data_IF_753241800182
#
_entry.id   IF_753241800182
#
_cell.length_a   1.000
_cell.length_b   1.000
_cell.length_c   1.000
_cell.angle_alpha   90.00
_cell.angle_beta   90.00
_cell.angle_gamma   90.00
#
_symmetry.space_group_name_H-M   'P 1'
#
loop_
_entity.id
_entity.type
_entity.pdbx_description
1 polymer ?
#
# COMPACT_ATOMS: atom_id res chain seq x y z
N UNK A 1 11.82 -6.63 -12.13
CA UNK A 1 11.42 -5.63 -12.75
C UNK A 1 12.38 -5.36 -13.88
N UNK A 2 13.74 -5.04 -13.11
CA UNK A 2 14.71 -4.51 -14.83
C UNK A 2 14.45 -5.07 -15.84
N UNK A 3 14.27 -6.33 -16.22
CA UNK A 3 13.92 -6.69 -17.64
C UNK A 3 12.51 -6.49 -17.72
N UNK A 4 11.84 -5.90 -17.33
CA UNK A 4 10.67 -5.51 -17.74
C UNK A 4 10.57 -4.11 -18.03
N UNK A 5 11.61 -3.05 -17.84
CA UNK A 5 11.46 -1.68 -17.93
C UNK A 5 11.05 -1.17 -16.70
N UNK A 6 10.70 -1.65 -15.20
CA UNK A 6 9.31 -1.32 -14.22
C UNK A 6 10.71 -1.00 -13.22
N UNK A 7 10.71 0.37 -12.95
CA UNK A 7 11.36 0.89 -11.74
C UNK A 7 10.33 0.84 -10.93
N UNK A 8 10.99 0.02 -9.61
CA UNK A 8 10.76 0.13 -8.18
C UNK A 8 12.07 0.54 -7.00
N UNK A 9 11.46 1.27 -5.89
CA UNK A 9 12.50 1.82 -5.22
C UNK A 9 11.65 1.42 -3.59
N UNK A 10 12.73 1.06 -2.77
CA UNK A 10 12.58 0.53 -1.29
C UNK A 10 11.69 1.67 -0.73
N UNK A 11 11.04 1.56 0.16
CA UNK A 11 9.97 2.10 0.90
C UNK A 11 9.83 1.86 2.38
N UNK A 12 8.84 2.23 3.45
CA UNK A 12 8.67 2.12 4.43
C UNK A 12 9.71 1.35 5.33
N UNK A 13 9.54 0.49 6.35
CA UNK A 13 10.06 -0.29 7.33
C UNK A 13 11.66 -0.85 6.32
N UNK A 14 11.00 -1.20 4.90
CA UNK A 14 12.59 -1.81 4.11
C UNK A 14 13.73 -0.50 3.91
N UNK A 15 12.95 1.00 3.62
CA UNK A 15 13.62 1.87 3.15
C UNK A 15 14.53 2.27 5.21
N UNK A 16 13.66 2.12 5.79
CA UNK A 16 14.23 2.61 7.25
C UNK A 16 15.10 1.18 7.58
N UNK A 17 15.24 -0.22 7.26
CA UNK A 17 16.08 -0.73 7.09
C UNK A 17 17.75 -0.83 6.67
N UNK A 18 16.99 -0.56 5.19
CA UNK A 18 18.23 0.33 4.55
C UNK A 18 19.22 1.98 4.91
N UNK A 19 18.72 2.16 5.41
CA UNK A 19 19.05 3.71 6.12
C UNK A 19 20.29 3.43 6.76
N UNK A 20 20.05 2.40 8.08
CA UNK A 20 20.79 2.11 9.35
C UNK A 20 22.13 0.73 8.23
N UNK A 21 21.41 -0.48 7.60
CA UNK A 21 22.75 -1.01 7.48
C UNK A 21 22.58 -1.96 6.12
N UNK A 22 21.82 -1.50 5.28
CA UNK A 22 21.20 -1.93 3.78
C UNK A 22 20.67 -3.22 3.94
N UNK A 23 19.92 -3.50 5.00
CA UNK A 23 19.58 -5.10 5.36
C UNK A 23 18.03 -4.94 5.79
N UNK A 24 17.41 -6.05 5.62
CA UNK A 24 15.90 -5.72 6.56
C UNK A 24 16.46 -5.55 8.51
N UNK A 25 15.29 -5.48 8.61
CA UNK A 25 15.43 -5.13 9.85
C UNK A 25 15.09 -6.22 10.98
N UNK A 26 15.55 -6.84 11.73
CA UNK A 26 15.70 -8.20 12.55
C UNK A 26 14.03 -8.15 12.93
N UNK A 27 13.52 -7.16 13.38
CA UNK A 27 11.72 -7.57 13.64
C UNK A 27 11.15 -7.34 12.59
N UNK A 28 11.64 -7.09 11.66
CA UNK A 28 10.69 -6.85 9.92
C UNK A 28 10.57 -8.56 9.32
N UNK A 29 8.81 -8.39 9.16
CA UNK A 29 8.98 -9.75 8.14
C UNK A 29 8.64 -9.79 6.98
N UNK A 30 8.01 -8.85 6.21
CA UNK A 30 8.09 -8.40 5.05
C UNK A 30 9.05 -7.44 4.37
N UNK A 31 8.88 -7.18 3.05
CA UNK A 31 9.41 -5.56 2.37
C UNK A 31 8.67 -4.96 1.59
N UNK A 32 9.23 -3.82 1.42
CA UNK A 32 7.79 -2.70 0.68
C UNK A 32 8.35 -2.23 -0.10
N UNK A 33 8.17 -2.14 -1.47
CA UNK A 33 8.56 -1.07 -2.64
C UNK A 33 7.20 -0.66 -3.05
N UNK A 34 7.84 0.66 -3.33
CA UNK A 34 7.08 1.27 -4.11
C UNK A 34 7.03 1.51 -5.93
N UNK A 35 6.22 1.54 -6.78
CA UNK A 35 6.52 2.24 -8.12
C UNK A 35 5.36 2.80 -8.48
N UNK A 36 5.33 3.72 -9.60
CA UNK A 36 4.48 4.83 -10.43
C UNK A 36 3.29 4.31 -10.72
N UNK A 37 1.96 5.10 -10.62
CA UNK A 37 0.48 4.65 -11.51
C UNK A 37 1.03 3.86 -12.78
N UNK A 38 1.40 4.49 -13.57
CA UNK A 38 1.73 3.96 -15.22
C UNK A 38 2.59 2.27 -14.94
N UNK A 39 3.41 2.07 -14.18
CA UNK A 39 4.41 0.95 -14.13
C UNK A 39 3.26 0.13 -13.72
N UNK A 40 2.26 0.52 -12.12
CA UNK A 40 1.49 -0.11 -12.16
C UNK A 40 0.42 -0.66 -13.17
N UNK A 41 -0.50 -0.05 -13.87
CA UNK A 41 -1.17 -0.55 -15.21
C UNK A 41 -0.54 -1.35 -15.85
N UNK A 42 0.99 -0.87 -16.05
CA UNK A 42 1.60 -2.35 -17.35
C UNK A 42 1.33 -3.26 -16.78
N UNK A 43 2.11 -3.44 -15.04
CA UNK A 43 2.11 -4.92 -14.85
C UNK A 43 0.55 -5.70 -14.67
N UNK A 44 -0.43 -4.78 -14.67
CA UNK A 44 -1.80 -5.53 -14.48
C UNK A 44 -2.32 -5.88 -15.73
N UNK A 45 -1.77 -4.86 -17.11
CA UNK A 45 -2.47 -5.27 -18.08
C UNK A 45 -1.63 -6.61 -18.86
N UNK A 46 -0.29 -6.58 -18.12
CA UNK A 46 0.36 -7.76 -19.20
C UNK A 46 1.09 -9.01 -18.50
N UNK A 47 0.95 -9.22 -16.97
CA UNK A 47 1.86 -9.60 -15.92
C UNK A 47 1.13 -10.45 -15.03
N UNK A 48 -0.30 -9.47 -14.71
CA UNK A 48 -1.06 -10.42 -13.78
C UNK A 48 -0.62 -11.72 -13.78
N UNK A 49 -0.35 -12.61 -12.20
CA UNK A 49 -0.47 -13.93 -12.30
C UNK A 49 0.39 -14.61 -13.08
N UNK A 50 1.36 -13.61 -13.56
CA UNK A 50 2.54 -14.43 -14.33
C UNK A 50 3.76 -15.23 -13.27
N UNK A 51 4.04 -16.30 -13.88
CA UNK A 51 5.42 -16.52 -12.85
C UNK A 51 6.35 -16.79 -13.51
N UNK A 52 7.39 -16.10 -12.48
CA UNK A 52 9.15 -16.21 -12.89
C UNK A 52 9.95 -16.96 -12.35
N UNK A 53 10.84 -17.65 -13.17
CA UNK A 53 11.98 -18.60 -12.44
C UNK A 53 13.12 -17.83 -12.18
N UNK A 54 13.71 -17.72 -11.53
CA UNK A 54 14.98 -16.94 -10.86
C UNK A 54 16.06 -17.88 -10.20
N UNK A 55 17.05 -17.83 -10.73
CA UNK A 55 18.78 -18.50 -10.27
C UNK A 55 19.38 -16.85 -10.04
N UNK A 56 19.78 -17.74 -8.97
CA UNK A 56 21.27 -16.81 -8.11
C UNK A 56 22.07 -18.27 -7.96
N UNK A 57 23.13 -17.15 -7.60
CA UNK A 57 24.31 -18.38 -6.94
C UNK A 57 23.79 -18.45 -5.53
N UNK A 58 23.25 -17.87 -4.91
CA UNK A 58 22.54 -18.30 -3.36
C UNK A 58 21.87 -19.69 -4.19
N UNK A 59 20.90 -19.38 -5.05
CA UNK A 59 20.15 -20.70 -4.99
C UNK A 59 20.23 -20.87 -6.66
N UNK A 60 21.26 -22.19 -6.99
CA UNK A 60 21.57 -22.64 -8.13
C UNK A 60 20.40 -23.49 -8.75
N UNK A 61 19.75 -23.95 -8.01
CA UNK A 61 18.17 -24.68 -8.46
C UNK A 61 17.00 -23.71 -9.70
N UNK A 62 17.30 -22.71 -8.87
CA UNK A 62 16.21 -21.49 -8.92
C UNK A 62 15.13 -21.65 -8.21
N UNK A 63 14.60 -20.91 -8.21
CA UNK A 63 12.93 -20.53 -7.69
C UNK A 63 11.68 -19.83 -8.49
N UNK A 64 10.73 -19.83 -8.51
CA UNK A 64 9.81 -19.59 -8.83
C UNK A 64 9.20 -18.12 -7.87
N UNK A 65 9.01 -17.19 -8.53
CA UNK A 65 7.76 -16.02 -7.96
C UNK A 65 7.03 -15.70 -8.92
N UNK A 66 5.98 -15.65 -8.37
CA UNK A 66 4.43 -15.18 -9.25
C UNK A 66 4.65 -13.71 -8.67
N UNK A 67 3.79 -13.09 -9.60
CA UNK A 67 3.03 -11.17 -9.96
C UNK A 67 2.28 -11.77 -9.87
N UNK A 68 2.00 -11.05 -8.74
CA UNK A 68 0.39 -11.48 -8.66
C UNK A 68 -0.37 -9.46 -8.19
N UNK A 69 -0.85 -9.16 -8.95
CA UNK A 69 -1.73 -7.88 -8.93
C UNK A 69 -3.19 -7.69 -7.98
N UNK A 70 -3.18 -6.95 -6.97
CA UNK A 70 -4.56 -7.07 -6.40
C UNK A 70 -5.45 -6.22 -7.47
N UNK A 71 -6.33 -6.82 -7.65
CA UNK A 71 -7.63 -6.33 -8.24
C UNK A 71 -8.29 -4.77 -8.06
N UNK A 72 -8.07 -4.71 -7.02
CA UNK A 72 -8.55 -3.33 -6.53
C UNK A 72 -7.25 -1.86 -6.40
N UNK A 73 -6.61 -2.40 -7.12
CA UNK A 73 -5.27 -1.77 -7.29
C UNK A 73 -5.65 0.04 -8.10
N UNK A 74 -6.76 -0.05 -8.79
CA UNK A 74 -7.38 0.68 -9.68
C UNK A 74 -7.98 2.05 -8.77
N UNK A 75 -8.52 1.71 -7.25
CA UNK A 75 -8.95 2.56 -6.27
C UNK A 75 -7.87 3.54 -5.50
N UNK A 76 -8.29 4.45 -5.68
CA UNK A 76 -7.18 5.72 -5.11
C UNK A 76 -7.68 6.01 -3.78
N UNK A 77 -8.55 5.73 -3.65
CA UNK A 77 -9.54 5.97 -2.13
C UNK A 77 -8.71 5.80 -0.88
N UNK A 78 -8.13 6.39 -0.07
CA UNK A 78 -7.22 5.79 1.27
C UNK A 78 -8.79 5.31 2.37
N UNK A 79 -9.83 5.34 2.04
CA UNK A 79 -11.33 4.62 2.95
C UNK A 79 -10.68 3.12 3.24
N UNK A 80 -10.26 2.63 1.85
CA UNK A 80 -10.40 1.26 2.21
C UNK A 80 -9.16 0.10 2.93
N UNK A 81 -9.51 0.06 3.93
CA UNK A 81 -8.14 -0.33 4.92
C UNK A 81 -7.47 -1.53 4.31
N UNK A 82 -8.53 -2.28 3.85
CA UNK A 82 -7.87 -3.48 3.72
C UNK A 82 -7.69 -4.01 2.57
N UNK A 83 -7.41 -3.49 1.28
CA UNK A 83 -6.88 -3.07 -0.02
C UNK A 83 -5.71 -2.01 -0.36
N UNK A 84 -5.13 -2.22 0.99
CA UNK A 84 -3.60 -1.04 1.16
C UNK A 84 -2.66 -1.27 0.04
N UNK A 85 -2.63 -2.57 -0.10
CA UNK A 85 -1.38 -3.29 -1.27
C UNK A 85 -1.84 -3.61 -2.55
N UNK A 86 -1.33 -3.21 -3.85
CA UNK A 86 -1.55 -3.13 -5.01
C UNK A 86 -1.35 -4.20 -5.92
N UNK A 87 0.23 -4.96 -5.21
CA UNK A 87 0.67 -5.96 -5.80
C UNK A 87 1.67 -6.70 -4.99
N UNK A 88 1.91 -7.82 -5.13
CA UNK A 88 3.25 -8.87 -4.11
C UNK A 88 4.03 -9.37 -5.45
N UNK A 89 4.95 -9.89 -4.73
CA UNK A 89 6.04 -10.24 -5.58
C UNK A 89 6.14 -12.21 -4.32
N UNK A 90 5.56 -13.09 -4.88
CA UNK A 90 5.64 -14.24 -4.35
C UNK A 90 6.45 -15.43 -4.68
N UNK A 91 6.82 -15.89 -3.78
CA UNK A 91 7.44 -16.94 -4.11
C UNK A 91 6.71 -18.05 -3.11
N UNK A 92 6.44 -18.99 -4.98
CA UNK A 92 5.53 -19.91 -4.78
C UNK A 92 5.71 -21.24 -3.96
N UNK A 93 7.07 -21.29 -3.64
CA UNK A 93 7.24 -22.37 -2.52
C UNK A 93 7.73 -22.01 -0.99
N UNK A 94 7.53 -21.01 -0.88
CA UNK A 94 7.22 -20.27 1.08
C UNK A 94 6.09 -19.89 1.07
N UNK A 95 5.47 -18.86 0.67
CA UNK A 95 4.30 -18.21 0.58
C UNK A 95 5.04 -16.44 1.19
N UNK A 96 6.33 -16.64 1.01
CA UNK A 96 7.12 -15.03 1.23
C UNK A 96 7.06 -14.49 0.55
N UNK A 97 6.39 -12.93 0.61
CA UNK A 97 6.49 -12.02 -0.27
C UNK A 97 7.12 -10.95 -0.22
N UNK A 98 7.22 -9.84 -1.25
CA UNK A 98 7.62 -8.24 -0.96
C UNK A 98 6.30 -7.84 -1.57
N UNK A 99 5.65 -6.76 -0.48
CA UNK A 99 4.66 -5.65 -0.97
C UNK A 99 5.13 -4.70 -1.98
N UNK A 100 3.43 -4.18 -2.55
CA UNK A 100 4.05 -3.54 -3.17
C UNK A 100 3.18 -1.97 -3.21
N UNK A 101 3.26 -1.14 -3.47
CA UNK A 101 2.08 -0.13 -2.75
C UNK A 101 2.48 1.55 -4.49
N UNK A 102 1.41 1.80 -4.73
CA UNK A 102 1.67 2.44 -6.08
C UNK A 102 1.62 4.14 -5.41
N UNK A 103 2.35 4.55 -5.63
CA UNK A 103 2.30 5.93 -6.06
C UNK A 103 1.57 6.52 -7.08
N UNK A 104 0.63 7.77 -6.65
CA UNK A 104 -0.18 8.48 -7.36
C UNK A 104 -0.16 9.58 -7.17
N UNK A 105 0.06 10.51 -8.36
CA UNK A 105 0.15 12.23 -8.16
C UNK A 105 -1.76 12.39 -7.70
N UNK A 106 -1.97 13.17 -6.93
CA UNK A 106 -2.70 13.55 -6.52
C UNK A 106 -3.17 15.19 -6.84
N UNK A 107 -3.96 15.40 -8.30
CA UNK A 107 -4.01 16.74 -8.84
C UNK A 107 -5.18 17.47 -7.67
N UNK A 108 -5.68 17.06 -6.87
CA UNK A 108 -6.91 18.18 -5.88
C UNK A 108 -6.25 17.78 -4.48
N UNK A 109 -4.80 17.57 -4.37
CA UNK A 109 -4.62 17.70 -2.84
C UNK A 109 -4.65 19.72 -2.89
N UNK A 110 -4.26 19.83 -1.29
CA UNK A 110 -4.63 21.14 -1.14
C UNK A 110 -3.29 21.94 -1.15
N UNK A 111 -2.06 21.08 -1.07
CA UNK A 111 -0.77 21.43 -0.67
C UNK A 111 -0.36 21.80 -2.75
N UNK A 112 -1.23 21.20 -3.20
CA UNK A 112 -0.93 21.86 -5.13
C UNK A 112 -0.14 20.97 -5.71
N UNK A 113 0.17 21.08 -6.90
CA UNK A 113 0.89 20.40 -7.61
C UNK A 113 2.33 19.22 -7.03
N UNK A 114 2.36 18.51 -7.85
CA UNK A 114 3.68 17.84 -7.77
C UNK A 114 3.56 16.89 -6.27
N UNK A 115 2.07 16.61 -5.51
CA UNK A 115 1.66 15.73 -4.66
C UNK A 115 1.39 14.32 -5.04
N UNK A 116 2.17 12.89 -4.41
CA UNK A 116 1.94 12.01 -4.66
C UNK A 116 1.28 11.54 -3.34
N UNK A 117 0.68 10.77 -3.62
CA UNK A 117 -0.23 9.78 -2.09
C UNK A 117 -0.17 8.28 -2.66
N UNK A 118 -0.42 7.34 -1.60
CA UNK A 118 -1.14 5.95 -1.57
C UNK A 118 -1.79 5.98 -0.94
N UNK A 119 -2.13 4.61 -0.88
CA UNK A 119 -3.57 3.77 -0.70
C UNK A 119 -3.39 3.95 1.32
N UNK A 120 -2.60 3.83 1.76
CA UNK A 120 -2.29 3.33 3.23
C UNK A 120 -2.50 4.64 4.26
N UNK A 121 -2.78 5.97 2.99
CA UNK A 121 -2.41 7.42 3.60
C UNK A 121 -1.36 8.56 3.60
N UNK A 122 -0.19 7.78 3.63
CA UNK A 122 1.42 8.49 3.17
C UNK A 122 1.37 9.20 1.77
N UNK A 123 1.50 10.65 1.88
CA UNK A 123 1.50 11.23 1.12
C UNK A 123 2.94 12.23 1.28
N UNK A 124 3.64 12.63 0.24
CA UNK A 124 4.99 12.98 -0.06
C UNK A 124 5.07 13.86 -1.58
N UNK A 125 5.91 14.89 -1.29
CA UNK A 125 6.30 15.48 -2.65
C UNK A 125 6.89 14.80 -3.49
N UNK A 126 6.41 14.84 -5.11
CA UNK A 126 7.40 13.99 -6.15
C UNK A 126 8.71 14.38 -5.79
N UNK A 127 9.33 15.65 -5.69
CA UNK A 127 10.65 16.22 -5.22
C UNK A 127 11.43 15.41 -4.23
N UNK A 128 10.46 15.03 -3.43
CA UNK A 128 11.17 13.53 -2.31
C UNK A 128 11.45 12.33 -2.91
N UNK A 129 10.92 11.83 -4.03
CA UNK A 129 10.97 10.66 -4.35
C UNK A 129 11.89 10.77 -5.65
N UNK A 130 12.11 11.61 -6.40
CA UNK A 130 12.72 11.82 -7.97
C UNK A 130 13.62 13.30 -7.90
N UNK A 131 14.90 12.62 -8.86
CA UNK A 131 15.29 11.37 -9.36
C UNK A 131 15.62 10.64 -8.18
N UNK A 132 15.26 8.96 -8.50
CA UNK A 132 15.43 7.81 -7.65
C UNK A 132 16.97 7.85 -7.72
N UNK A 133 17.39 7.57 -6.98
CA UNK A 133 19.10 6.97 -6.42
C UNK A 133 19.52 5.64 -5.92
N UNK A 134 20.47 5.33 -7.13
CA UNK A 134 20.82 3.78 -7.14
C UNK A 134 21.75 3.57 -5.93
N UNK A 135 21.45 2.13 -5.33
CA UNK A 135 22.25 1.23 -4.29
C UNK A 135 22.18 0.41 -3.80
N UNK A 136 22.66 -0.38 -3.35
CA UNK A 136 22.45 -1.84 -3.42
C UNK A 136 21.28 -2.38 -1.38
N UNK A 137 20.46 -3.10 -1.38
CA UNK A 137 20.04 -3.30 -0.35
C UNK A 137 20.03 -5.03 -0.29
N UNK A 138 20.55 -5.57 0.73
CA UNK A 138 20.88 -7.53 1.08
C UNK A 138 21.22 -7.99 -0.34
N UNK A 139 22.78 -6.76 -0.49
CA UNK A 139 23.55 -7.19 -1.73
C UNK A 139 23.61 -6.82 -3.05
N UNK A 140 21.86 -6.74 -3.10
CA UNK A 140 21.03 -6.50 -4.96
C UNK A 140 21.07 -5.03 -4.75
N UNK A 141 20.81 -5.11 -6.35
CA UNK A 141 20.84 -3.54 -6.91
C UNK A 141 19.28 -2.93 -6.37
N UNK A 142 19.29 -1.89 -6.12
CA UNK A 142 17.93 -1.08 -5.19
C UNK A 142 17.71 0.33 -5.81
N UNK A 143 16.93 0.77 -5.88
CA UNK A 143 16.73 2.21 -6.09
C UNK A 143 16.27 2.95 -4.41
N UNK A 144 16.25 4.15 -4.21
CA UNK A 144 15.59 4.92 -2.76
C UNK A 144 15.19 6.17 -3.75
N UNK A 145 14.48 6.90 -2.90
CA UNK A 145 13.94 8.60 -2.97
C UNK A 145 15.02 9.29 -2.83
N UNK A 146 14.88 10.62 -3.34
CA UNK A 146 15.96 11.14 -3.25
C UNK A 146 16.35 11.87 -2.38
N UNK A 147 15.13 12.37 -1.38
CA UNK A 147 15.22 12.96 -0.28
C UNK A 147 14.68 11.97 1.07
N UNK A 148 15.42 10.64 0.68
CA UNK A 148 14.67 9.58 1.61
C UNK A 148 15.32 9.59 3.33
N UNK A 149 15.68 10.66 4.01
CA UNK A 149 15.41 11.06 5.08
C UNK A 149 14.89 12.08 5.54
N UNK A 150 14.17 12.91 4.36
CA UNK A 150 12.94 13.71 5.13
C UNK A 150 11.69 12.60 5.18
N UNK A 151 11.61 11.61 3.71
CA UNK A 151 10.77 10.78 3.58
C UNK A 151 10.08 9.70 5.31
N UNK A 152 11.46 9.03 5.75
CA UNK A 152 11.67 8.23 6.30
C UNK A 152 11.39 9.19 7.82
N UNK A 153 11.77 10.72 8.44
CA UNK A 153 11.22 11.55 9.26
C UNK A 153 9.96 11.52 9.18
N UNK A 154 9.37 11.98 8.00
CA UNK A 154 8.11 12.11 8.37
C UNK A 154 6.97 11.22 8.32
N UNK A 155 7.72 9.65 8.36
CA UNK A 155 6.77 8.24 8.45
C UNK A 155 6.82 7.79 10.55
N UNK A 156 8.46 8.11 10.41
CA UNK A 156 8.92 6.81 11.61
C UNK A 156 9.00 8.37 12.29
N UNK A 157 9.33 9.87 12.27
CA UNK A 157 10.25 10.71 13.30
C UNK A 157 11.16 9.98 13.37
N UNK A 158 12.41 11.58 13.60
CA UNK A 158 13.75 12.04 13.38
C UNK A 158 14.02 10.76 14.60
N UNK A 159 13.79 10.44 15.55
CA UNK A 159 14.29 9.39 16.64
C UNK A 159 14.47 8.05 15.80
N UNK A 160 13.82 8.13 14.64
CA UNK A 160 14.16 6.48 13.98
C UNK A 160 15.19 6.36 13.15
N UNK A 161 16.14 7.31 13.10
CA UNK A 161 17.33 7.41 12.52
C UNK A 161 18.73 7.44 13.37
N UNK A 162 18.16 7.27 14.72
CA UNK A 162 19.24 7.69 15.50
C UNK A 162 19.31 6.91 16.85
N UNK A 163 17.57 6.26 17.06
CA UNK A 163 17.83 5.78 18.17
C UNK A 163 18.44 4.16 18.06
N UNK A 164 19.49 4.05 18.72
CA UNK A 164 20.03 2.89 18.96
C UNK A 164 19.38 1.66 19.37
N UNK A 165 18.20 1.64 20.54
CA UNK A 165 17.94 0.69 21.39
C UNK A 165 16.48 0.37 20.48
N UNK A 166 16.08 -0.36 20.08
CA UNK A 166 14.62 -0.55 19.18
C UNK A 166 14.25 -2.20 19.30
N UNK A 167 13.14 -2.51 19.49
CA UNK A 167 12.44 -3.81 19.73
C UNK A 167 13.31 -4.33 19.71
N UNK A 168 13.77 -5.19 21.23
CA UNK A 168 14.97 -5.86 22.13
C UNK A 168 16.31 -5.92 21.02
N UNK A 169 16.75 -5.03 20.59
CA UNK A 169 17.94 -5.30 19.96
C UNK A 169 18.63 -3.61 20.05
N UNK A 170 20.02 -4.03 20.11
CA UNK A 170 21.18 -2.82 20.01
C UNK A 170 22.00 -2.41 19.03
N UNK A 171 21.73 -1.36 17.70
CA UNK A 171 22.32 -1.44 17.14
C UNK A 171 24.68 -1.03 17.36
N UNK A 172 24.72 -2.15 17.16
CA UNK A 172 26.17 -2.02 16.77
C UNK A 172 27.12 -0.62 16.20
N UNK A 173 27.76 0.39 15.99
CA UNK A 173 28.02 1.02 14.80
C UNK A 173 29.60 0.60 14.04
N UNK A 174 29.89 -0.74 14.90
CA UNK A 174 31.94 -1.16 14.76
C UNK A 174 30.76 -1.88 13.54
N UNK A 175 30.06 -2.91 13.35
CA UNK A 175 29.77 -4.54 13.21
C UNK A 175 28.68 -3.72 11.69
N UNK A 176 27.67 -2.32 12.14
CA UNK A 176 26.97 -2.05 11.36
C UNK A 176 25.27 -2.88 11.40
N UNK A 177 25.44 -3.65 12.56
CA UNK A 177 24.64 -4.42 12.83
C UNK A 177 23.50 -4.14 14.02
N UNK A 178 22.41 -4.67 13.93
CA UNK A 178 21.04 -5.09 14.73
C UNK A 178 21.30 -5.69 15.75
N UNK A 179 21.79 -5.80 17.35
CA UNK A 179 22.09 -7.12 18.05
C UNK A 179 20.86 -7.15 18.84
N UNK A 180 20.71 -8.64 18.85
CA UNK A 180 19.88 -9.18 20.10
C UNK A 180 20.76 -8.52 21.46
N UNK A 181 19.74 -8.10 22.11
CA UNK A 181 19.56 -7.83 23.92
C UNK A 181 19.48 -9.08 24.75
N UNK A 182 20.55 -8.99 25.36
CA UNK A 182 20.04 -9.99 26.34
C UNK A 182 18.58 -9.87 27.38
N UNK A 183 17.70 -10.55 27.07
CA UNK A 183 16.59 -10.50 27.94
C UNK A 183 16.93 -11.01 29.45
N UNK A 184 17.08 -10.11 30.15
CA UNK A 184 16.88 -9.91 31.65
C UNK A 184 16.58 -11.57 32.01
N UNK A 185 17.43 -12.38 32.70
CA UNK A 185 17.04 -13.64 33.23
C UNK A 185 15.89 -13.19 34.07
N UNK A 186 14.73 -13.42 33.88
CA UNK A 186 13.78 -13.53 35.58
C UNK A 186 14.26 -14.16 36.23
N UNK A 187 14.45 -13.66 37.52
CA UNK A 187 14.94 -14.45 38.45
C UNK A 187 13.79 -15.23 39.35
N UNK A 188 14.22 -16.26 40.07
CA UNK A 188 13.49 -17.91 40.15
C UNK A 188 12.51 -17.09 40.91
N UNK A 189 12.24 -16.06 41.45
CA UNK A 189 10.98 -15.45 42.10
C UNK A 189 9.82 -14.80 41.53
N UNK A 190 10.17 -15.30 40.19
CA UNK A 190 8.37 -14.40 39.36
C UNK A 190 8.12 -16.34 38.93
N UNK A 191 8.61 -17.30 39.29
CA UNK A 191 7.67 -18.54 39.02
C UNK A 191 7.16 -19.14 39.63
N UNK A 192 5.73 -17.94 40.46
CA UNK A 192 5.08 -18.56 40.89
C UNK A 192 3.78 -19.67 40.59
N UNK A 193 4.37 -21.57 40.37
CA UNK A 193 3.51 -21.99 40.52
C UNK A 193 2.69 -21.82 39.81
N UNK A 194 2.19 -22.07 38.68
CA UNK A 194 0.68 -22.90 38.22
C UNK A 194 0.15 -24.14 38.89
N UNK A 195 -0.05 -23.59 39.89
CA UNK A 195 -1.11 -24.87 40.51
C UNK A 195 -2.37 -25.61 39.29
N UNK A 196 -2.67 -26.61 39.05
CA UNK A 196 -3.82 -26.97 38.08
C UNK A 196 -4.79 -27.61 39.20
N UNK A 197 -6.04 -27.00 38.78
CA UNK A 197 -7.06 -26.49 39.63
C UNK A 197 -7.83 -28.64 39.94
N UNK A 198 -7.96 -28.42 41.19
CA UNK A 198 -8.09 -29.71 42.04
C UNK A 198 -9.37 -29.34 42.58
N UNK A 199 -10.72 -30.16 42.21
CA UNK A 199 -12.00 -30.42 41.89
C UNK A 199 -12.15 -31.23 43.70
N UNK A 200 -13.06 -30.70 44.47
CA UNK A 200 -13.16 -31.25 45.50
C UNK A 200 -14.72 -30.56 45.89
N UNK A 201 -15.43 -31.75 46.03
CA UNK A 201 -16.66 -31.81 46.46
C UNK A 201 -17.80 -31.18 47.64
N UNK A 202 -18.78 -31.23 46.81
CA UNK A 202 -20.09 -30.54 47.57
C UNK A 202 -20.07 -30.91 49.44
N UNK A 203 -21.06 -30.78 49.83
CA UNK A 203 -21.54 -31.00 51.11
C UNK A 203 -23.06 -30.08 51.04
N UNK A 204 -24.11 -30.48 50.43
CA UNK A 204 -25.46 -30.16 50.85
C UNK A 204 -26.28 -29.94 52.08
N UNK A 205 -26.92 -28.58 52.59
CA UNK A 205 -28.41 -28.64 52.55
C UNK A 205 -29.10 -27.88 51.95
N UNK A 206 -29.88 -28.35 51.69
CA UNK A 206 -31.28 -28.20 51.07
C UNK A 206 -31.95 -26.46 50.72
N UNK A 207 -33.10 -26.99 49.45
CA UNK A 207 -33.56 -25.60 48.51
C UNK A 207 -34.98 -25.99 48.91
N UNK A 208 -35.45 -24.88 48.63
CA UNK A 208 -36.93 -24.42 48.21
C UNK A 208 -37.32 -23.61 47.34
N UNK A 209 -37.56 -23.62 45.31
CA UNK A 209 -37.61 -24.11 44.43
C UNK A 209 -39.00 -22.81 44.29
N UNK A 210 -38.59 -21.69 43.44
CA UNK A 210 -39.12 -21.74 42.24
C UNK A 210 -38.50 -21.54 41.05
N UNK A 211 -38.73 -22.57 39.88
CA UNK A 211 -38.02 -21.96 38.38
C UNK A 211 -38.84 -20.85 37.63
N UNK A 212 -38.00 -20.51 36.76
CA UNK A 212 -38.52 -19.83 35.28
C UNK A 212 -39.52 -18.77 35.25
N UNK A 213 -39.33 -17.59 34.55
CA UNK A 213 -39.73 -17.81 33.20
C UNK A 213 -38.74 -16.38 32.34
N UNK A 214 -38.70 -17.09 30.88
CA UNK A 214 -38.25 -16.04 29.74
C UNK A 214 -38.68 -14.25 30.01
N UNK A 215 -38.18 -13.94 28.88
CA UNK A 215 -37.97 -11.98 28.50
C UNK A 215 -38.96 -11.75 28.01
N UNK A 216 -39.16 -10.30 28.29
CA UNK A 216 -40.57 -9.89 27.26
C UNK A 216 -39.75 -8.16 27.40
N UNK A 217 -40.04 -6.96 26.21
CA UNK A 217 -39.62 -6.29 26.00
C UNK A 217 -40.29 -5.04 26.91
N UNK A 218 -39.60 -3.78 26.74
CA UNK A 218 -40.64 -2.33 26.82
C UNK A 218 -39.20 -1.37 26.54
N UNK A 219 -39.97 -0.75 24.91
CA UNK A 219 -40.14 0.23 24.72
C UNK A 219 -39.11 1.89 25.21
N UNK A 220 -38.65 2.91 25.14
CA UNK A 220 -38.82 4.23 25.01
C UNK A 220 -39.85 4.89 25.49
N UNK A 221 -40.43 5.57 26.51
CA UNK A 221 -41.31 6.75 26.10
C UNK A 221 -40.40 7.85 27.09
N UNK A 222 -40.84 9.01 26.25
CA UNK A 222 -40.41 10.70 26.13
C UNK A 222 -40.60 11.65 27.30
N UNK A 223 -39.31 12.09 27.22
CA UNK A 223 -39.04 13.66 28.44
C UNK A 223 -38.86 14.68 27.57
N UNK A 224 -40.03 15.26 27.01
CA UNK A 224 -39.98 17.02 26.48
C UNK A 224 -38.64 17.66 27.21
N UNK A 225 -38.40 18.63 26.50
CA UNK A 225 -37.51 19.75 26.09
C UNK A 225 -37.91 20.92 26.97
N UNK A 226 -37.36 21.85 27.74
CA UNK A 226 -37.87 22.79 28.48
C UNK A 226 -36.92 23.56 27.64
N UNK A 227 -37.71 25.31 27.40
CA UNK A 227 -37.23 26.76 26.70
C UNK A 227 -36.13 27.10 26.71
N UNK A 228 -35.39 27.36 25.53
CA UNK A 228 -34.51 28.79 26.02
C UNK A 228 -35.07 29.96 24.60
N UNK A 229 -35.63 30.43 24.93
CA UNK A 229 -36.32 31.75 24.38
C UNK A 229 -34.91 32.60 23.25
N UNK A 230 -34.74 32.65 22.03
CA UNK A 230 -33.63 33.69 21.34
C UNK A 230 -34.23 35.60 21.34
N UNK A 231 -33.73 36.39 21.52
CA UNK A 231 -33.80 37.47 21.50
C UNK A 231 -33.89 38.02 19.89
N UNK A 232 -34.83 38.87 19.42
CA UNK A 232 -35.29 39.08 17.90
C UNK A 232 -33.81 39.84 17.40
N UNK A 233 -33.75 39.49 16.00
CA UNK A 233 -33.57 40.72 14.80
C UNK A 233 -34.60 40.54 13.76
N UNK A 234 -35.05 41.28 13.33
CA UNK A 234 -36.08 41.38 12.70
C UNK A 234 -35.57 41.99 11.04
N UNK A 235 -36.43 41.21 9.76
CA UNK A 235 -35.99 41.16 8.52
C UNK A 235 -36.83 42.68 8.09
N UNK A 236 -35.64 43.19 6.93
CA UNK A 236 -36.11 44.21 6.08
C UNK A 236 -36.22 43.25 4.77
N UNK A 237 -37.85 44.27 4.42
CA UNK A 237 -38.06 43.24 2.99
C UNK A 237 -37.37 44.10 1.88
N UNK A 238 -36.87 44.18 1.07
CA UNK A 238 -37.29 44.11 -0.61
C UNK A 238 -36.90 43.26 -1.79
N UNK A 239 -37.99 43.11 -2.55
CA UNK A 239 -38.04 43.05 -3.91
C UNK A 239 -37.48 41.96 -4.93
N UNK A 240 -37.85 41.34 -5.15
CA UNK A 240 -37.35 40.47 -6.24
C UNK A 240 -37.07 41.43 -7.52
N UNK A 241 -36.79 40.97 -8.38
CA UNK A 241 -36.93 40.93 -10.21
C UNK A 241 -36.57 39.90 -10.94
N UNK A 242 -37.30 39.16 -11.87
CA UNK A 242 -37.42 38.10 -12.69
C UNK A 242 -36.42 38.12 -13.43
N UNK A 243 -35.47 37.38 -14.16
CA UNK A 243 -35.01 37.12 -15.00
C UNK A 243 -35.02 35.50 -15.93
N UNK A 244 -35.67 34.82 -16.57
CA UNK A 244 -35.45 33.66 -17.38
C UNK A 244 -34.90 32.98 -17.18
N UNK A 245 -35.38 31.81 -17.47
CA UNK A 245 -34.98 30.30 -17.72
C UNK A 245 -35.01 30.31 -18.99
N UNK A 246 -33.18 30.21 -19.87
CA UNK A 246 -33.27 29.34 -20.65
C UNK A 246 -32.22 28.21 -20.72
N UNK A 247 -33.24 27.41 -21.46
CA UNK A 247 -32.78 25.62 -21.15
C UNK A 247 -31.21 25.33 -21.67
N UNK A 248 -30.71 24.40 -21.58
CA UNK A 248 -29.50 23.92 -21.72
C UNK A 248 -29.44 22.30 -22.07
N UNK A 249 -29.70 21.81 -23.27
CA UNK A 249 -29.92 20.51 -23.43
C UNK A 249 -28.29 19.88 -23.27
N UNK A 250 -28.12 18.32 -23.13
CA UNK A 250 -26.99 17.79 -22.24
C UNK A 250 -25.69 17.47 -23.27
N UNK A 251 -24.93 17.93 -23.13
CA UNK A 251 -23.32 17.76 -24.20
C UNK A 251 -22.84 16.48 -23.84
N UNK A 252 -23.37 15.32 -23.59
CA UNK A 252 -22.64 14.46 -23.21
C UNK A 252 -22.83 13.01 -24.52
N UNK A 253 -23.78 13.44 -25.71
CA UNK A 253 -23.48 12.67 -26.66
C UNK A 253 -22.93 12.96 -27.70
N UNK A 254 -22.23 14.26 -27.71
CA UNK A 254 -21.45 14.40 -28.92
C UNK A 254 -19.76 14.62 -28.83
N UNK A 255 -19.38 14.18 -27.33
CA UNK A 255 -17.89 13.93 -26.84
C UNK A 255 -17.40 12.55 -27.47
N UNK A 256 -18.94 11.74 -27.65
CA UNK A 256 -18.51 9.95 -27.75
C UNK A 256 -18.64 9.61 -29.22
N UNK A 257 -19.37 10.78 -29.60
CA UNK A 257 -19.30 10.24 -31.18
C UNK A 257 -17.72 11.26 -31.73
N UNK A 258 -17.00 12.01 -30.97
CA UNK A 258 -15.96 12.51 -31.53
C UNK A 258 -14.86 11.58 -31.43
N UNK A 259 -14.51 11.41 -30.35
CA UNK A 259 -13.60 9.64 -29.65
C UNK A 259 -14.29 8.48 -30.50
N UNK A 260 -15.07 8.13 -31.20
CA UNK A 260 -15.48 7.21 -31.87
C UNK A 260 -15.03 7.12 -33.32
N UNK A 261 -14.92 8.14 -33.76
CA UNK A 261 -14.34 8.73 -35.47
C UNK A 261 -12.77 8.91 -35.27
N UNK A 262 -12.29 9.61 -33.81
CA UNK A 262 -10.75 10.03 -33.84
C UNK A 262 -10.05 8.33 -33.49
N UNK A 263 -10.60 7.46 -32.99
CA UNK A 263 -10.25 6.13 -32.86
C UNK A 263 -10.37 5.10 -34.11
N UNK A 264 -11.55 5.47 -35.35
CA UNK A 264 -11.90 4.83 -36.22
C UNK A 264 -10.72 4.97 -37.62
N UNK A 265 -10.21 6.67 -37.54
CA UNK A 265 -9.17 7.24 -38.22
C UNK A 265 -8.00 6.55 -37.78
N UNK A 266 -7.27 6.23 -36.59
CA UNK A 266 -5.94 6.50 -36.48
C UNK A 266 -5.87 4.31 -36.45
N UNK A 267 -6.96 4.05 -36.40
CA UNK A 267 -7.23 2.33 -37.10
C UNK A 267 -6.63 2.56 -38.34
N UNK A 268 -7.44 2.70 -39.02
CA UNK A 268 -6.88 2.82 -40.23
C UNK A 268 -5.64 3.39 -41.12
N UNK A 269 -5.40 4.46 -40.08
CA UNK A 269 -4.11 5.11 -40.68
C UNK A 269 -2.75 3.52 -40.58
N UNK A 270 -2.90 2.99 -38.76
CA UNK A 270 -2.09 1.83 -38.96
C UNK A 270 -2.35 0.85 -39.81
N UNK A 271 -3.01 0.28 -40.25
CA UNK A 271 -3.20 -0.78 -40.85
C UNK A 271 -2.35 -0.52 -42.62
N UNK A 272 -2.74 1.10 -42.46
CA UNK A 272 -2.17 1.65 -44.13
C UNK A 272 -0.63 1.67 -44.29
N UNK A 273 -0.30 1.63 -43.21
CA UNK A 273 1.44 1.82 -42.87
C UNK A 273 2.04 -0.31 -42.81
N UNK A 274 1.39 -0.77 -42.40
CA UNK A 274 1.51 -2.38 -41.97
C UNK A 274 1.47 -2.69 -43.64
N UNK A 275 0.56 -2.83 -44.48
CA UNK A 275 0.30 -3.45 -45.88
C UNK A 275 1.71 -2.66 -46.53
N UNK A 276 2.66 -1.16 -46.73
CA UNK A 276 3.42 -0.80 -47.28
C UNK A 276 5.04 -1.29 -46.98
N UNK A 277 5.19 -2.01 -46.29
CA UNK A 277 6.66 -2.38 -45.48
C UNK A 277 7.12 -3.82 -46.59
N UNK A 278 8.41 -3.33 -47.36
CA UNK A 278 9.14 -4.52 -48.01
C UNK A 278 9.54 -5.74 -46.74
N UNK A 279 10.27 -6.22 -47.55
CA UNK A 279 9.82 -7.85 -46.80
C UNK A 279 11.31 -8.12 -46.50
N UNK A 280 11.55 -8.07 -45.33
CA UNK A 280 12.64 -8.28 -44.35
C UNK A 280 13.44 -9.15 -44.73
N UNK A 281 14.68 -8.73 -45.55
CA UNK A 281 16.06 -10.13 -45.78
C UNK A 281 16.21 -10.39 -44.21
N UNK A 282 16.63 -11.49 -43.72
CA UNK A 282 17.22 -12.12 -42.81
C UNK A 282 18.85 -12.33 -43.13
N UNK A 283 20.19 -11.97 -42.29
CA UNK A 283 21.39 -11.64 -42.50
C UNK A 283 21.49 -13.48 -42.02
N UNK A 284 22.48 -14.12 -42.87
CA UNK A 284 23.24 -15.34 -42.82
C UNK A 284 23.60 -15.84 -41.33
N UNK A 285 22.93 -17.14 -41.16
CA UNK A 285 23.57 -17.36 -39.07
C UNK A 285 25.17 -17.54 -39.50
N UNK A 286 25.61 -17.48 -38.50
CA UNK A 286 27.13 -18.19 -38.16
C UNK A 286 27.70 -19.43 -38.37
N UNK A 287 28.52 -19.76 -38.93
CA UNK A 287 29.24 -21.32 -39.01
C UNK A 287 29.38 -21.85 -37.83
N UNK A 288 29.06 -22.92 -36.99
CA UNK A 288 29.34 -23.52 -36.14
C UNK A 288 31.11 -23.58 -35.84
N UNK A 289 31.35 -23.20 -34.24
CA UNK A 289 32.31 -23.01 -33.42
C UNK A 289 33.08 -24.80 -33.67
N UNK A 290 33.80 -25.23 -33.45
CA UNK A 290 35.04 -26.31 -33.65
C UNK A 290 35.56 -26.18 -32.79
#
# INVERSE_FOLDING_TARGET
MNDLGVETWLMHGTLLGWWWNRKILPWDSDSDVQMSEKSMTYLATFYNMTVFHYKTPRIPDGRDYMLEINPHYVNREQTDKMNVIDARWIDTSSGLFIDMTTARYNYTHPAGEGMLSCKDGHEYRDTYIFPLRDTYFEGTPAKIPFAYKEVLEAEYGPKSLTLKDYADHRFDDQKLEWIPMPKPLKKPEDQKVITPPKKVEEKKVEVKKPEEKKPEEKKPEEKKPEEKKPEEKKPEVKKAEEKKVEEKKPEQAAQKEAQTTLATKTRAAILKVRESSPPTVNPPSPPPKI
#
